data_IF_075370565444
#
_entry.id   IF_075370565444
#
_cell.length_a   1.000
_cell.length_b   1.000
_cell.length_c   1.000
_cell.angle_alpha   90.00
_cell.angle_beta   90.00
_cell.angle_gamma   90.00
#
_symmetry.space_group_name_H-M   'P 1'
#
loop_
_entity.id
_entity.type
_entity.pdbx_description
1 polymer ?
#
# COMPACT_ATOMS: atom_id res chain seq x y z
N UNK A 1 16.32 4.35 -18.35
CA UNK A 1 14.87 4.48 -17.92
C UNK A 1 14.28 5.97 -18.24
N UNK A 2 13.15 6.29 -19.38
CA UNK A 2 13.35 7.60 -18.99
C UNK A 2 12.44 8.27 -18.18
N UNK A 3 12.71 9.26 -17.48
CA UNK A 3 12.79 10.12 -16.34
C UNK A 3 10.85 10.00 -16.37
N UNK A 4 10.20 10.65 -18.11
CA UNK A 4 8.97 10.75 -17.67
C UNK A 4 7.90 9.43 -18.07
N UNK A 5 9.03 8.40 -18.33
CA UNK A 5 8.18 6.90 -17.84
C UNK A 5 7.89 6.83 -16.78
N UNK A 6 9.22 6.81 -15.60
CA UNK A 6 8.86 6.36 -14.64
C UNK A 6 7.66 7.35 -13.90
N UNK A 7 8.01 8.61 -13.95
CA UNK A 7 6.66 9.48 -13.00
C UNK A 7 5.05 9.09 -13.84
N UNK A 8 4.91 8.71 -14.84
CA UNK A 8 4.12 8.18 -15.15
C UNK A 8 3.91 6.54 -14.79
N UNK A 9 4.62 5.72 -14.40
CA UNK A 9 4.63 4.56 -13.34
C UNK A 9 3.91 4.67 -11.99
N UNK A 10 5.08 5.82 -11.50
CA UNK A 10 4.64 6.18 -10.08
C UNK A 10 2.88 6.97 -9.59
N UNK A 11 2.71 7.94 -11.15
CA UNK A 11 1.11 8.73 -10.95
C UNK A 11 0.15 7.41 -10.80
N UNK A 12 0.19 6.41 -11.81
CA UNK A 12 -0.35 5.25 -12.48
C UNK A 12 -0.62 4.05 -11.18
N UNK A 13 0.35 4.05 -9.98
CA UNK A 13 0.53 3.55 -9.25
C UNK A 13 -0.22 4.04 -7.57
N UNK A 14 0.30 5.17 -7.25
CA UNK A 14 -0.13 6.02 -6.62
C UNK A 14 -2.15 6.73 -6.96
N UNK A 15 -2.10 6.49 -8.03
CA UNK A 15 -3.70 6.50 -8.35
C UNK A 15 -4.65 5.12 -7.97
N UNK A 16 -3.91 3.92 -8.21
CA UNK A 16 -4.75 2.63 -7.83
C UNK A 16 -4.58 2.52 -6.06
N UNK A 17 -3.09 2.32 -5.76
CA UNK A 17 -2.80 2.22 -4.12
C UNK A 17 -3.31 3.19 -3.34
N UNK A 18 -3.79 4.35 -3.71
CA UNK A 18 -4.56 5.65 -3.01
C UNK A 18 -6.05 5.13 -2.79
N UNK A 19 -6.75 4.59 -3.70
CA UNK A 19 -7.94 3.82 -3.66
C UNK A 19 -8.31 2.60 -3.07
N UNK A 20 -7.20 1.54 -2.65
CA UNK A 20 -7.49 0.33 -2.89
C UNK A 20 -8.13 0.47 -1.19
N UNK A 21 -7.69 1.04 -0.24
CA UNK A 21 -8.02 0.97 1.02
C UNK A 21 -9.26 1.56 1.26
N UNK A 22 -10.45 1.86 0.51
CA UNK A 22 -11.23 2.33 0.46
C UNK A 22 -12.44 1.48 -0.53
N UNK A 23 -11.91 1.05 -1.37
CA UNK A 23 -12.59 0.61 -2.61
C UNK A 23 -12.91 -1.09 -1.75
N UNK A 24 -11.14 -1.64 -0.68
CA UNK A 24 -11.69 -2.93 -0.45
C UNK A 24 -12.22 -3.25 0.86
N UNK A 25 -13.18 -3.87 1.32
CA UNK A 25 -13.49 -3.95 2.61
C UNK A 25 -12.32 -4.92 3.76
N UNK A 26 -11.26 -5.61 3.12
CA UNK A 26 -10.47 -6.59 3.62
C UNK A 26 -9.13 -6.05 3.82
N UNK A 27 -9.06 -6.14 5.20
CA UNK A 27 -7.90 -5.54 6.31
C UNK A 27 -6.41 -5.91 5.06
N UNK A 28 -5.62 -4.76 5.21
CA UNK A 28 -4.42 -4.91 4.65
C UNK A 28 -3.10 -4.89 5.12
N UNK A 29 -3.58 -4.45 6.75
CA UNK A 29 -2.58 -4.43 7.47
C UNK A 29 -3.19 -5.86 8.97
N UNK A 30 -1.62 -6.10 9.89
CA UNK A 30 -2.58 -6.64 11.26
C UNK A 30 -1.77 -5.71 11.91
N UNK A 31 -3.20 -5.51 12.71
CA UNK A 31 -2.72 -4.09 13.72
C UNK A 31 -3.05 -4.86 15.44
N UNK A 32 -2.04 -3.83 16.13
CA UNK A 32 -2.26 -4.47 17.04
C UNK A 32 -2.91 -4.62 18.32
N UNK A 33 -3.94 -3.78 17.60
CA UNK A 33 -5.59 -4.05 18.11
C UNK A 33 -6.51 -4.95 17.03
N UNK A 34 -7.61 -5.09 17.72
CA UNK A 34 -8.64 -5.88 17.52
C UNK A 34 -9.73 -5.21 16.83
N UNK A 35 -10.57 -5.66 15.09
CA UNK A 35 -11.42 -4.24 14.75
C UNK A 35 -12.63 -4.87 15.20
N UNK A 36 -13.94 -4.42 15.16
CA UNK A 36 -14.96 -4.54 14.96
C UNK A 36 -15.08 -5.95 13.95
N UNK A 37 -15.66 -7.26 14.30
CA UNK A 37 -15.78 -8.40 13.53
C UNK A 37 -14.78 -9.07 13.99
N UNK A 38 -13.56 -9.01 14.30
CA UNK A 38 -12.06 -9.57 14.26
C UNK A 38 -12.32 -10.57 15.47
N UNK A 39 -12.15 -11.86 15.93
CA UNK A 39 -11.65 -12.52 17.12
C UNK A 39 -10.74 -12.04 18.09
N UNK A 40 -11.19 -12.04 19.02
CA UNK A 40 -10.49 -11.16 20.51
C UNK A 40 -9.43 -12.37 20.62
N UNK A 41 -8.33 -12.08 20.08
CA UNK A 41 -6.78 -12.69 20.70
C UNK A 41 -6.26 -11.84 21.80
N UNK A 42 -5.49 -12.97 22.62
CA UNK A 42 -4.54 -12.12 23.37
C UNK A 42 -3.76 -11.11 23.18
N UNK A 43 -3.41 -9.89 23.53
CA UNK A 43 -3.19 -9.11 23.37
C UNK A 43 -1.55 -8.64 22.77
N UNK A 44 -0.74 -9.15 23.55
CA UNK A 44 0.68 -9.76 23.22
C UNK A 44 0.58 -10.47 22.42
N UNK A 45 0.01 -11.41 21.74
CA UNK A 45 0.22 -11.84 20.52
C UNK A 45 -0.12 -11.23 19.31
N UNK A 46 -0.92 -10.31 19.45
CA UNK A 46 -1.70 -9.17 18.35
C UNK A 46 -0.54 -8.71 18.11
N UNK A 47 0.55 -8.17 19.24
CA UNK A 47 1.55 -7.03 19.11
C UNK A 47 2.87 -7.92 18.38
N UNK A 48 2.71 -8.94 19.12
CA UNK A 48 3.86 -10.08 18.13
C UNK A 48 4.03 -10.45 16.24
N UNK A 49 2.37 -10.44 16.28
CA UNK A 49 1.80 -10.34 15.12
C UNK A 49 2.18 -9.36 13.95
N UNK A 50 1.96 -8.26 14.57
CA UNK A 50 2.13 -6.97 13.83
C UNK A 50 3.43 -6.28 13.98
N UNK A 51 4.29 -6.56 14.85
CA UNK A 51 5.50 -6.71 14.51
C UNK A 51 6.46 -7.57 13.77
N UNK A 52 5.93 -8.24 13.86
CA UNK A 52 6.58 -9.38 12.28
C UNK A 52 6.41 -9.32 11.65
N UNK A 53 5.03 -8.63 11.26
CA UNK A 53 3.86 -7.85 9.82
C UNK A 53 4.83 -6.91 9.30
N UNK A 54 5.21 -5.62 9.98
CA UNK A 54 5.78 -4.65 9.82
C UNK A 54 7.22 -4.79 9.57
N UNK A 55 8.00 -5.47 10.05
CA UNK A 55 9.16 -6.13 10.07
C UNK A 55 9.73 -6.60 8.85
N UNK A 56 8.85 -7.69 8.20
CA UNK A 56 8.50 -8.33 7.42
C UNK A 56 8.33 -7.19 6.03
N UNK A 57 7.63 -6.48 6.09
CA UNK A 57 6.92 -5.62 4.78
C UNK A 57 8.00 -4.70 4.74
N UNK A 58 8.28 -4.53 5.83
CA UNK A 58 10.10 -3.11 5.54
C UNK A 58 11.16 -4.21 5.56
N UNK A 59 11.42 -5.14 5.65
CA UNK A 59 12.53 -5.91 5.24
C UNK A 59 12.15 -6.16 3.45
N UNK A 60 10.97 -6.20 3.47
CA UNK A 60 10.88 -6.70 1.59
C UNK A 60 10.52 -5.25 0.99
N UNK A 61 10.47 -3.99 1.85
CA UNK A 61 10.82 -2.69 1.42
C UNK A 61 11.81 -2.33 0.97
N UNK A 62 12.99 -2.35 2.27
CA UNK A 62 14.26 -2.71 1.91
C UNK A 62 14.55 -3.53 1.13
N UNK A 63 14.69 -4.40 0.73
CA UNK A 63 15.00 -5.65 -0.64
C UNK A 63 14.16 -4.97 -1.44
N UNK A 64 12.89 -4.47 -1.57
CA UNK A 64 12.66 -3.66 -2.94
C UNK A 64 13.84 -2.61 -3.20
N UNK A 65 13.96 -1.65 -2.70
CA UNK A 65 14.36 -0.32 -2.93
C UNK A 65 16.21 -1.10 -3.33
N UNK A 66 16.94 -2.19 -2.95
CA UNK A 66 18.15 -2.55 -3.27
C UNK A 66 18.14 -3.19 -4.80
N UNK A 67 16.86 -3.92 -4.48
CA UNK A 67 16.91 -4.93 -6.21
C UNK A 67 16.33 -4.10 -7.07
N UNK A 68 15.34 -2.94 -6.97
CA UNK A 68 15.04 -1.68 -8.05
C UNK A 68 15.96 -0.71 -8.32
N UNK A 69 16.84 -0.24 -6.79
CA UNK A 69 18.03 0.79 -6.88
C UNK A 69 19.28 0.72 -7.48
N UNK A 70 19.71 -0.77 -7.66
CA UNK A 70 20.89 -1.23 -7.90
C UNK A 70 20.96 -1.82 -9.14
N UNK A 71 19.92 -1.72 -9.84
CA UNK A 71 19.68 -2.35 -11.02
C UNK A 71 20.57 -1.06 -12.11
N UNK A 72 21.29 -0.83 -12.05
CA UNK A 72 22.12 0.04 -13.86
C UNK A 72 21.45 -0.61 -14.80
N UNK A 73 20.27 -0.01 -15.43
CA UNK A 73 19.63 -0.21 -16.72
C UNK A 73 20.42 0.45 -17.42
N UNK A 74 21.32 -0.22 -18.65
CA UNK A 74 22.35 0.58 -20.02
C UNK A 74 20.67 0.63 -20.33
N UNK A 75 20.02 1.91 -20.65
CA UNK A 75 18.89 2.67 -21.08
C UNK A 75 18.78 2.14 -22.54
N UNK A 76 19.44 1.74 -23.43
CA UNK A 76 19.46 1.68 -24.52
C UNK A 76 19.21 -0.39 -25.08
N UNK A 77 19.51 -0.95 -24.27
CA UNK A 77 19.19 -2.63 -24.51
C UNK A 77 17.53 -3.03 -23.95
N UNK A 78 16.66 -3.59 -24.58
CA UNK A 78 15.35 -4.46 -24.46
C UNK A 78 15.37 -5.34 -23.41
N UNK A 79 16.36 -6.01 -23.41
CA UNK A 79 16.31 -7.27 -22.11
C UNK A 79 16.79 -6.14 -20.84
N UNK A 80 17.44 -5.64 -20.79
CA UNK A 80 17.94 -4.70 -19.43
C UNK A 80 16.29 -3.73 -18.93
N UNK A 81 15.44 -3.59 -19.81
CA UNK A 81 14.05 -2.87 -19.46
C UNK A 81 13.04 -3.75 -19.04
N UNK A 82 13.46 -5.25 -19.67
CA UNK A 82 12.65 -6.25 -19.72
C UNK A 82 12.88 -6.89 -18.06
N UNK A 83 13.67 -6.95 -17.66
CA UNK A 83 14.05 -7.02 -16.14
C UNK A 83 13.85 -6.36 -15.32
N UNK A 84 13.91 -4.67 -15.53
CA UNK A 84 13.87 -4.40 -15.09
C UNK A 84 12.28 -4.25 -14.25
N UNK A 85 10.79 -4.34 -15.50
CA UNK A 85 9.25 -4.15 -15.20
C UNK A 85 9.17 -5.50 -14.33
N UNK A 86 9.98 -6.64 -14.80
CA UNK A 86 9.79 -8.04 -14.71
C UNK A 86 10.60 -7.76 -12.50
N UNK A 87 11.20 -7.09 -13.03
CA UNK A 87 11.78 -6.79 -10.61
C UNK A 87 10.54 -6.26 -10.27
N UNK A 88 10.12 -4.87 -10.86
CA UNK A 88 8.94 -4.52 -10.05
C UNK A 88 7.97 -5.14 -9.72
N UNK A 89 7.29 -5.71 -11.15
CA UNK A 89 6.75 -6.80 -11.13
C UNK A 89 6.23 -8.32 -9.83
N UNK A 90 7.91 -8.41 -9.80
CA UNK A 90 8.00 -9.42 -9.00
C UNK A 90 7.78 -8.96 -7.54
N UNK A 91 8.40 -7.56 -6.92
CA UNK A 91 8.22 -7.03 -5.98
C UNK A 91 6.73 -6.86 -5.87
N UNK A 92 6.11 -6.13 -6.25
CA UNK A 92 4.58 -5.81 -6.56
C UNK A 92 3.90 -7.18 -6.48
N UNK A 93 4.15 -8.09 -6.55
CA UNK A 93 3.60 -9.58 -6.43
C UNK A 93 3.92 -9.65 -5.06
N UNK A 94 5.20 -9.97 -4.53
CA UNK A 94 5.44 -10.58 -3.56
C UNK A 94 4.53 -9.80 -1.82
N UNK A 95 5.20 -7.86 -2.57
CA UNK A 95 4.18 -7.19 -1.48
C UNK A 95 2.50 -7.15 -1.83
N UNK A 96 1.91 -7.05 -2.47
CA UNK A 96 0.75 -7.44 -2.50
C UNK A 96 0.45 -9.04 -1.86
N UNK A 97 1.03 -10.16 -2.15
CA UNK A 97 0.78 -11.47 -1.76
C UNK A 97 0.93 -11.20 0.00
N UNK A 98 1.94 -10.41 0.58
CA UNK A 98 1.84 -9.95 1.81
C UNK A 98 0.52 -9.40 2.63
N UNK A 99 0.65 -8.12 1.50
CA UNK A 99 -0.75 -7.08 1.70
C UNK A 99 -2.03 -7.90 2.24
N UNK A 100 -1.96 -8.83 0.94
CA UNK A 100 -3.41 -9.89 1.23
C UNK A 100 -3.90 -10.99 1.98
N UNK A 101 -2.57 -11.10 2.99
CA UNK A 101 -2.53 -12.16 3.89
C UNK A 101 -3.58 -11.79 4.92
N UNK A 102 -3.20 -10.58 5.19
CA UNK A 102 -4.26 -10.72 6.62
C UNK A 102 -5.85 -10.67 6.12
N UNK A 103 -5.94 -10.04 4.90
CA UNK A 103 -7.29 -10.17 4.15
C UNK A 103 -7.74 -12.02 3.91
N UNK A 104 -6.94 -12.83 3.32
CA UNK A 104 -7.11 -14.00 3.48
C UNK A 104 -7.44 -14.95 5.10
N UNK A 105 -6.63 -14.33 6.14
CA UNK A 105 -6.56 -14.98 7.44
C UNK A 105 -8.01 -14.89 8.03
N UNK A 106 -8.23 -13.79 7.82
CA UNK A 106 -9.87 -13.46 8.20
C UNK A 106 -11.00 -13.15 6.89
N UNK A 107 -11.02 -14.07 5.89
CA UNK A 107 -12.24 -14.48 5.32
C UNK A 107 -13.39 -14.84 5.82
N UNK A 108 -13.36 -15.80 7.00
CA UNK A 108 -14.27 -16.01 7.47
C UNK A 108 -15.55 -14.60 8.20
N UNK A 109 -14.80 -14.16 8.41
CA UNK A 109 -15.26 -12.62 9.23
C UNK A 109 -15.13 -11.53 8.53
N UNK A 110 -16.43 -10.55 9.18
CA UNK A 110 -17.05 -9.29 8.62
C UNK A 110 -16.34 -8.40 9.49
N UNK A 111 -15.40 -7.87 8.84
CA UNK A 111 -14.87 -6.88 9.36
C UNK A 111 -15.29 -5.40 9.28
N UNK A 112 -15.40 -4.67 10.26
CA UNK A 112 -15.56 -3.27 9.91
C UNK A 112 -14.39 -2.18 10.20
N UNK A 113 -13.82 -2.22 9.10
CA UNK A 113 -12.50 -1.11 9.10
C UNK A 113 -13.06 0.11 9.56
N UNK A 114 -12.71 0.93 10.57
CA UNK A 114 -12.66 2.39 10.92
C UNK A 114 -12.34 2.98 10.00
N UNK A 115 -12.67 4.48 10.24
CA UNK A 115 -12.05 5.52 9.32
C UNK A 115 -10.54 5.77 9.60
N UNK A 116 -9.56 5.48 10.62
CA UNK A 116 -8.43 5.39 11.20
C UNK A 116 -7.73 4.40 10.35
N UNK A 117 -8.36 3.21 10.46
CA UNK A 117 -7.56 2.09 9.90
C UNK A 117 -7.19 2.35 8.23
N UNK A 118 -8.60 2.71 7.67
CA UNK A 118 -7.91 3.12 6.37
C UNK A 118 -7.22 4.01 6.18
N UNK A 119 -7.07 5.27 6.81
CA UNK A 119 -6.37 6.20 6.65
C UNK A 119 -5.08 6.20 6.91
N UNK A 120 -4.62 4.83 7.77
CA UNK A 120 -3.06 4.28 8.41
C UNK A 120 -2.89 3.28 7.32
N UNK A 121 -3.66 2.70 6.82
CA UNK A 121 -3.68 1.34 5.26
C UNK A 121 -3.05 2.55 4.35
N UNK A 122 -3.57 3.50 3.94
CA UNK A 122 -3.49 5.32 2.87
C UNK A 122 -2.00 5.43 3.76
N UNK A 123 -1.58 5.52 4.71
CA UNK A 123 -0.31 5.96 5.00
C UNK A 123 1.24 5.05 4.58
N UNK A 124 0.04 3.90 4.82
CA UNK A 124 1.34 2.91 4.33
C UNK A 124 1.41 2.12 3.17
N UNK A 125 0.50 2.62 2.28
CA UNK A 125 0.09 2.56 0.57
C UNK A 125 1.51 3.80 0.43
N UNK A 126 1.49 5.02 0.60
CA UNK A 126 1.99 6.09 0.43
C UNK A 126 3.44 5.95 0.74
N UNK A 127 4.24 5.58 2.13
CA UNK A 127 5.04 5.39 2.19
C UNK A 127 5.90 4.13 1.31
N UNK A 128 5.18 2.86 0.95
CA UNK A 128 5.51 1.98 0.03
C UNK A 128 6.02 2.34 -1.76
N UNK A 129 5.00 3.97 -2.17
CA UNK A 129 5.20 4.24 -3.37
C UNK A 129 6.32 4.83 -3.37
N UNK A 130 7.12 6.02 -2.25
CA UNK A 130 7.46 6.82 -1.77
C UNK A 130 9.01 5.93 -1.86
N UNK A 131 9.32 5.00 -1.09
CA UNK A 131 10.07 4.05 -1.39
C UNK A 131 10.25 3.33 -2.99
N UNK A 132 9.47 3.36 -3.51
CA UNK A 132 9.71 3.35 -5.00
C UNK A 132 9.89 4.17 -5.85
N UNK A 133 9.49 5.31 -5.56
CA UNK A 133 10.09 6.66 -6.28
C UNK A 133 11.23 7.19 -6.15
N UNK A 134 11.63 6.51 -4.81
CA UNK A 134 13.38 6.93 -4.24
C UNK A 134 13.96 5.79 -5.24
N UNK A 135 13.70 4.64 -5.03
CA UNK A 135 14.43 3.70 -5.81
C UNK A 135 14.46 4.02 -7.17
N UNK A 136 14.00 4.56 -7.86
CA UNK A 136 13.41 5.37 -9.13
C UNK A 136 14.30 6.58 -9.29
N UNK A 137 14.62 7.17 -8.20
CA UNK A 137 15.52 8.19 -8.30
C UNK A 137 17.15 7.99 -8.28
N UNK A 138 17.71 6.90 -7.52
CA UNK A 138 18.86 6.35 -7.33
C UNK A 138 19.23 5.80 -8.69
N UNK A 139 18.24 5.35 -9.61
CA UNK A 139 18.54 4.91 -11.11
C UNK A 139 18.77 6.08 -12.38
N UNK A 140 18.33 7.16 -11.72
CA UNK A 140 18.26 8.33 -12.84
C UNK A 140 19.62 9.68 -12.51
N UNK A 141 20.24 9.21 -11.16
CA UNK A 141 21.89 10.10 -10.88
C UNK A 141 21.32 10.12 -9.18
N UNK A 142 22.44 11.43 -9.16
CA UNK A 142 22.73 12.53 -7.76
C UNK A 142 20.77 12.72 -7.67
N UNK A 143 20.91 12.70 -6.52
CA UNK A 143 19.45 12.32 -5.37
C UNK A 143 20.00 13.88 -4.45
N UNK A 144 18.40 14.85 -4.99
CA UNK A 144 18.91 15.68 -4.34
C UNK A 144 18.08 16.04 -2.88
N UNK A 145 18.99 16.45 -2.12
CA UNK A 145 18.27 16.83 -0.82
C UNK A 145 16.81 17.45 -0.77
N UNK A 146 15.84 16.44 -0.49
CA UNK A 146 14.18 16.86 -0.35
C UNK A 146 13.84 17.40 1.38
N UNK A 147 13.15 18.42 0.95
CA UNK A 147 13.17 19.01 2.33
C UNK A 147 11.47 18.50 2.75
N UNK A 148 11.10 18.92 3.83
CA UNK A 148 10.10 18.04 4.63
C UNK A 148 8.40 18.74 3.70
N UNK A 149 8.86 19.95 2.73
CA UNK A 149 8.11 20.30 2.49
C UNK A 149 7.57 19.49 0.63
N UNK A 150 8.39 18.98 0.49
CA UNK A 150 8.42 17.58 -0.61
C UNK A 150 7.32 16.45 -0.14
N UNK A 151 7.48 16.23 0.95
CA UNK A 151 6.88 15.36 1.54
C UNK A 151 5.65 15.56 1.80
N UNK A 152 5.25 16.93 2.15
CA UNK A 152 4.10 17.58 2.51
C UNK A 152 3.25 17.68 1.28
N UNK A 153 3.55 18.15 0.01
CA UNK A 153 3.15 18.41 -1.48
C UNK A 153 2.70 16.72 -1.47
N UNK A 154 3.58 15.82 -1.54
CA UNK A 154 3.03 14.38 -2.52
C UNK A 154 2.29 13.84 -1.20
N UNK A 155 2.40 13.53 -0.04
CA UNK A 155 1.27 13.16 0.65
C UNK A 155 0.00 13.77 0.31
N UNK A 156 -0.06 14.91 0.51
CA UNK A 156 -1.41 16.21 -0.56
C UNK A 156 -1.82 15.49 -1.72
N UNK A 157 -1.24 15.57 -2.72
CA UNK A 157 -1.34 14.96 -3.94
C UNK A 157 -1.95 13.58 -3.83
N UNK A 158 -1.05 12.11 -2.70
CA UNK A 158 -1.64 11.53 -2.63
C UNK A 158 -2.62 10.97 -2.33
N UNK A 159 -3.03 11.61 -1.27
CA UNK A 159 -4.67 12.36 -0.55
C UNK A 159 -5.53 12.29 -1.65
N UNK A 160 -5.04 13.47 -2.31
CA UNK A 160 -6.02 13.68 -3.73
C UNK A 160 -6.65 12.76 -5.13
N UNK A 161 -5.70 12.03 -5.00
CA UNK A 161 -5.66 10.81 -5.77
C UNK A 161 -7.05 9.79 -5.00
N UNK A 162 -6.84 9.49 -3.72
CA UNK A 162 -7.43 8.51 -2.89
C UNK A 162 -8.97 9.30 -2.93
N UNK A 163 -9.31 10.69 -3.30
CA UNK A 163 -10.69 11.13 -2.95
C UNK A 163 -12.02 10.37 -3.79
N UNK A 164 -11.50 9.54 -5.07
CA UNK A 164 -12.80 8.87 -5.52
C UNK A 164 -12.89 7.82 -4.90
N UNK A 165 -12.05 7.20 -4.60
CA UNK A 165 -12.64 5.85 -3.51
C UNK A 165 -13.22 6.27 -2.16
N UNK A 166 -12.61 7.63 -1.83
CA UNK A 166 -12.99 7.94 -0.40
C UNK A 166 -14.96 8.47 -0.52
N UNK A 167 -15.38 8.92 -2.03
CA UNK A 167 -16.46 9.15 -2.10
C UNK A 167 -17.35 8.43 -2.36
N UNK A 168 -16.91 7.07 -2.97
CA UNK A 168 -17.63 5.97 -3.76
C UNK A 168 -18.07 5.31 -2.07
N UNK A 169 -17.07 4.99 -1.11
CA UNK A 169 -17.38 4.65 -0.10
C UNK A 169 -18.60 5.28 0.68
N UNK A 170 -18.05 6.32 1.37
CA UNK A 170 -18.66 7.19 2.34
C UNK A 170 -20.04 7.77 2.09
N UNK A 171 -19.84 8.16 0.67
CA UNK A 171 -21.52 9.14 0.12
C UNK A 171 -21.96 8.47 -1.23
N UNK A 172 -21.29 7.45 -1.78
CA UNK A 172 -21.93 6.65 -2.52
C UNK A 172 -22.66 5.35 -2.07
N UNK A 173 -21.90 4.58 -1.50
CA UNK A 173 -22.07 3.40 -0.58
C UNK A 173 -22.92 3.87 0.77
N UNK A 174 -24.47 3.68 0.60
CA UNK A 174 -25.51 3.74 1.82
C UNK A 174 -25.23 2.22 2.47
N UNK A 175 -25.29 2.22 4.18
CA UNK A 175 -25.06 1.03 4.58
C UNK A 175 -26.70 0.82 4.42
N UNK A 176 -26.85 -0.72 3.80
CA UNK A 176 -27.79 -1.26 3.26
C UNK A 176 -28.28 -1.71 5.07
N UNK A 177 -29.55 -0.85 5.05
CA UNK A 177 -30.12 -1.49 6.59
C UNK A 177 -30.21 -2.86 6.73
N UNK A 178 -29.53 -3.36 7.41
CA UNK A 178 -29.78 -4.49 8.14
C UNK A 178 -31.54 -4.75 8.50
N UNK A 179 -32.09 -5.44 7.61
CA UNK A 179 -33.65 -5.54 8.28
C UNK A 179 -33.52 -5.87 9.78
N UNK A 180 -34.40 -5.28 10.32
CA UNK A 180 -34.27 -5.83 11.83
C UNK A 180 -34.98 -7.08 12.29
N UNK A 181 -33.72 -8.27 12.46
CA UNK A 181 -34.38 -9.79 13.19
C UNK A 181 -35.39 -9.58 13.89
N UNK A 182 -36.42 -9.95 13.48
CA UNK A 182 -37.56 -10.42 14.02
C UNK A 182 -37.27 -11.58 14.72
N UNK A 183 -37.06 -10.85 16.03
CA UNK A 183 -37.37 -12.75 16.92
C UNK A 183 -38.50 -12.64 17.13
N UNK A 184 -38.90 -14.02 16.90
CA UNK A 184 -40.23 -14.76 17.30
C UNK A 184 -40.57 -14.83 19.06
#
# INVERSE_FOLDING_TARGET
MNQSFAVWILIGLSLITANLPFVLERPFLILPWTQKGEPTAPAWMQWIFSLLFFGLLAALAYGAFGLIGGALVMASDLASVTLFLAKIGGVALVVAALLTYPGWRSRAYVIQKSFFVRLLELMVFYGMVGILGFAFEVNMGNRFPQDWEFYAVTLSLFLVLGYPGFVYRYLLRRPKAVPARKLP
#
